data_IF_466184310696
#
_entry.id   IF_466184310696
#
_cell.length_a   1.000
_cell.length_b   1.000
_cell.length_c   1.000
_cell.angle_alpha   90.00
_cell.angle_beta   90.00
_cell.angle_gamma   90.00
#
_symmetry.space_group_name_H-M   'P 1'
#
loop_
_entity.id
_entity.type
_entity.pdbx_description
1 polymer ?
#
# COMPACT_ATOMS: atom_id res chain seq x y z
N UNK A 1 -39.82 -16.95 -6.41
CA UNK A 1 -39.27 -16.06 -7.59
C UNK A 1 -39.12 -15.10 -6.38
N UNK A 2 -37.70 -14.25 -6.84
CA UNK A 2 -37.87 -12.79 -6.34
C UNK A 2 -38.68 -11.43 -6.68
N UNK A 3 -38.81 -10.44 -6.20
CA UNK A 3 -39.94 -9.96 -6.06
C UNK A 3 -39.75 -8.72 -7.41
N UNK A 4 -39.22 -9.02 -8.26
CA UNK A 4 -38.55 -8.19 -9.35
C UNK A 4 -40.42 -8.15 -10.33
N UNK A 5 -40.53 -6.76 -10.60
CA UNK A 5 -41.87 -6.05 -11.30
C UNK A 5 -42.24 -7.14 -12.23
N UNK A 6 -41.40 -7.88 -13.08
CA UNK A 6 -42.34 -8.69 -14.40
C UNK A 6 -42.35 -10.06 -13.82
N UNK A 7 -41.64 -10.89 -13.33
CA UNK A 7 -42.32 -11.52 -12.13
C UNK A 7 -43.68 -11.79 -12.00
N UNK A 8 -43.82 -10.62 -11.97
CA UNK A 8 -45.79 -10.64 -11.54
C UNK A 8 -46.52 -10.49 -12.58
N UNK A 9 -46.09 -10.17 -13.84
CA UNK A 9 -46.99 -10.46 -15.15
C UNK A 9 -47.61 -11.12 -15.03
N UNK A 10 -48.76 -10.78 -15.46
CA UNK A 10 -50.11 -12.11 -15.67
C UNK A 10 -49.85 -13.04 -16.59
N UNK A 11 -49.10 -13.25 -17.93
CA UNK A 11 -48.62 -14.24 -18.69
C UNK A 11 -47.48 -15.07 -17.68
N UNK A 12 -46.53 -14.89 -16.81
CA UNK A 12 -45.78 -15.47 -15.37
C UNK A 12 -47.00 -16.81 -15.19
N UNK A 13 -47.97 -15.72 -14.49
CA UNK A 13 -48.85 -16.65 -13.97
C UNK A 13 -49.63 -17.53 -14.32
N UNK A 14 -49.94 -17.52 -15.75
CA UNK A 14 -50.85 -18.28 -16.16
C UNK A 14 -49.49 -19.31 -17.06
N UNK A 15 -48.21 -19.15 -17.44
CA UNK A 15 -47.48 -20.24 -17.56
C UNK A 15 -47.41 -21.09 -16.44
N UNK A 16 -47.02 -20.77 -15.54
CA UNK A 16 -46.61 -21.53 -14.25
C UNK A 16 -48.44 -22.25 -13.85
N UNK A 17 -49.44 -21.52 -14.10
CA UNK A 17 -50.10 -21.99 -13.92
C UNK A 17 -50.47 -23.24 -14.83
N UNK A 18 -50.18 -23.11 -15.93
CA UNK A 18 -50.53 -24.12 -16.96
C UNK A 18 -49.45 -25.33 -16.43
N UNK A 19 -48.18 -25.01 -16.06
CA UNK A 19 -47.35 -26.12 -16.02
C UNK A 19 -47.47 -26.84 -14.62
N UNK A 20 -48.92 -26.64 -14.08
CA UNK A 20 -48.63 -27.23 -12.61
C UNK A 20 -47.75 -26.85 -11.48
N UNK A 21 -46.93 -25.74 -11.67
CA UNK A 21 -45.72 -24.91 -10.78
C UNK A 21 -46.61 -23.84 -10.04
N UNK A 22 -46.76 -24.28 -8.67
CA UNK A 22 -47.28 -22.49 -7.41
C UNK A 22 -46.09 -21.80 -7.07
N UNK A 23 -46.66 -20.64 -7.96
CA UNK A 23 -46.08 -19.57 -7.72
C UNK A 23 -45.76 -19.02 -6.54
N UNK A 24 -44.53 -19.38 -5.77
CA UNK A 24 -44.36 -17.85 -4.45
C UNK A 24 -43.57 -17.31 -4.64
N UNK A 25 -43.53 -15.90 -4.29
CA UNK A 25 -42.78 -14.83 -4.16
C UNK A 25 -42.21 -14.52 -2.69
N UNK A 26 -41.01 -14.47 -2.68
CA UNK A 26 -40.00 -14.11 -1.69
C UNK A 26 -40.50 -12.65 -1.07
N UNK A 27 -40.04 -12.23 -0.01
CA UNK A 27 -40.45 -11.04 0.44
C UNK A 27 -39.77 -10.09 -0.24
N UNK A 28 -39.96 -8.96 -0.68
CA UNK A 28 -39.07 -8.04 -1.08
C UNK A 28 -37.57 -7.78 -0.12
N UNK A 29 -36.18 -7.76 -0.46
CA UNK A 29 -35.23 -8.10 -0.10
C UNK A 29 -35.19 -6.73 1.13
N UNK A 30 -35.02 -6.84 2.24
CA UNK A 30 -35.07 -6.04 2.82
C UNK A 30 -33.91 -5.11 2.34
N UNK A 31 -33.84 -3.69 2.26
CA UNK A 31 -32.81 -2.97 2.13
C UNK A 31 -31.63 -2.56 2.77
N UNK A 32 -32.16 -2.86 3.92
CA UNK A 32 -31.13 -2.41 5.39
C UNK A 32 -30.35 -3.82 5.56
N UNK A 33 -30.72 -4.55 4.94
CA UNK A 33 -29.61 -6.31 4.95
C UNK A 33 -28.44 -6.23 3.76
N UNK A 34 -28.73 -5.45 2.39
CA UNK A 34 -27.81 -5.59 1.21
C UNK A 34 -27.53 -3.82 0.84
N UNK A 35 -26.42 -3.47 1.37
CA UNK A 35 -25.98 -2.27 1.52
C UNK A 35 -25.64 -1.76 -0.18
N UNK A 36 -25.85 -3.21 -0.71
CA UNK A 36 -25.26 -2.73 -2.26
C UNK A 36 -26.61 -1.56 -2.91
N UNK A 37 -27.43 -2.15 -2.43
CA UNK A 37 -28.61 -1.48 -3.17
C UNK A 37 -28.86 0.32 -3.50
N UNK A 38 -28.40 0.35 -2.00
CA UNK A 38 -28.04 2.22 -2.28
C UNK A 38 -26.70 2.58 -2.44
N UNK A 39 -25.87 1.82 -2.81
CA UNK A 39 -24.72 1.80 -3.72
C UNK A 39 -25.26 2.04 -5.52
N UNK A 40 -26.15 1.43 -5.51
CA UNK A 40 -26.71 1.12 -7.23
C UNK A 40 -27.97 2.83 -7.31
N UNK A 41 -28.26 2.79 -6.14
CA UNK A 41 -29.34 4.44 -6.29
C UNK A 41 -28.36 5.31 -6.49
N UNK A 42 -26.73 5.33 -5.70
CA UNK A 42 -26.27 6.74 -6.13
C UNK A 42 -25.21 6.46 -7.44
N UNK A 43 -25.33 5.23 -7.68
CA UNK A 43 -23.99 5.39 -9.05
C UNK A 43 -25.41 5.64 -10.38
N UNK A 44 -26.35 5.09 -10.40
CA UNK A 44 -27.65 5.25 -11.21
C UNK A 44 -27.65 6.95 -11.14
N UNK A 45 -27.99 7.45 -10.39
CA UNK A 45 -28.06 9.01 -10.06
C UNK A 45 -26.96 10.03 -10.84
N UNK A 46 -25.85 9.38 -10.63
CA UNK A 46 -24.03 9.73 -10.88
C UNK A 46 -24.76 9.37 -12.36
N UNK A 47 -24.73 8.72 -13.01
CA UNK A 47 -24.67 8.33 -14.52
C UNK A 47 -26.04 8.82 -15.25
N UNK A 48 -27.07 9.20 -14.77
CA UNK A 48 -27.96 10.39 -15.42
C UNK A 48 -27.94 11.50 -15.16
N UNK A 49 -27.16 11.98 -13.88
CA UNK A 49 -26.84 13.42 -14.39
C UNK A 49 -25.65 13.69 -15.20
N UNK A 50 -24.49 12.76 -15.49
CA UNK A 50 -23.49 12.87 -16.29
C UNK A 50 -24.10 12.03 -17.78
N UNK A 51 -25.13 11.59 -17.98
CA UNK A 51 -25.97 11.10 -19.36
C UNK A 51 -25.68 12.12 -20.39
N UNK A 52 -26.26 13.10 -20.25
CA UNK A 52 -26.12 14.38 -21.52
C UNK A 52 -24.78 14.49 -22.33
N UNK A 53 -23.45 14.32 -21.53
CA UNK A 53 -21.96 14.31 -22.26
C UNK A 53 -21.78 13.27 -22.83
N UNK A 54 -22.13 11.78 -22.76
CA UNK A 54 -22.40 10.65 -22.99
C UNK A 54 -23.10 10.57 -24.27
N UNK A 55 -24.47 11.45 -24.65
CA UNK A 55 -25.06 11.53 -25.54
C UNK A 55 -24.78 12.29 -26.64
N UNK A 56 -24.05 13.20 -26.38
CA UNK A 56 -23.18 14.40 -26.78
C UNK A 56 -22.11 13.91 -27.89
N UNK A 57 -21.33 12.65 -27.49
CA UNK A 57 -20.18 11.53 -27.87
C UNK A 57 -20.29 10.13 -27.58
N UNK A 58 -21.45 9.26 -28.53
CA UNK A 58 -21.69 7.84 -28.03
C UNK A 58 -20.24 7.11 -28.56
N UNK A 59 -19.58 7.63 -29.47
CA UNK A 59 -18.35 6.80 -30.12
C UNK A 59 -17.70 6.78 -29.22
N UNK A 60 -17.21 7.53 -28.10
CA UNK A 60 -16.33 7.42 -27.50
C UNK A 60 -16.38 6.32 -26.68
N UNK A 61 -17.67 5.07 -26.57
CA UNK A 61 -18.00 3.88 -26.09
C UNK A 61 -17.98 4.00 -24.55
N UNK A 62 -18.63 3.55 -23.85
CA UNK A 62 -19.48 3.31 -22.39
C UNK A 62 -18.34 2.88 -21.54
N UNK A 63 -17.26 2.52 -21.33
CA UNK A 63 -15.98 2.28 -21.09
C UNK A 63 -14.84 3.76 -20.69
N UNK A 64 -14.83 4.13 -21.82
CA UNK A 64 -13.93 5.92 -21.68
C UNK A 64 -14.95 6.42 -21.01
N UNK A 65 -16.29 7.00 -21.22
CA UNK A 65 -17.43 7.62 -20.33
C UNK A 65 -17.11 7.40 -19.02
N UNK A 66 -16.84 5.94 -18.61
CA UNK A 66 -16.94 5.97 -17.05
C UNK A 66 -15.58 6.15 -16.64
N UNK A 67 -14.28 6.03 -17.83
CA UNK A 67 -12.88 6.24 -17.18
C UNK A 67 -12.88 7.57 -16.83
N UNK A 68 -13.24 8.49 -17.69
CA UNK A 68 -13.21 9.98 -17.54
C UNK A 68 -13.88 10.54 -16.04
N UNK A 69 -14.87 10.07 -15.46
CA UNK A 69 -16.00 10.37 -14.87
C UNK A 69 -14.79 9.50 -13.57
N UNK A 70 -14.08 8.77 -13.59
CA UNK A 70 -13.91 7.80 -12.12
C UNK A 70 -13.52 9.07 -11.41
N UNK A 71 -12.88 10.10 -11.09
CA UNK A 71 -11.74 10.54 -10.36
C UNK A 71 -13.54 11.27 -9.41
N UNK A 72 -14.42 11.78 -9.78
CA UNK A 72 -15.57 12.28 -9.63
C UNK A 72 -16.68 11.34 -9.06
N UNK A 73 -17.05 10.21 -9.61
CA UNK A 73 -17.47 8.80 -9.24
C UNK A 73 -16.50 8.40 -7.99
N UNK A 74 -15.14 8.01 -7.63
CA UNK A 74 -14.73 7.80 -6.25
C UNK A 74 -14.84 9.09 -5.38
N UNK A 75 -15.30 10.67 -5.45
CA UNK A 75 -15.79 11.67 -4.85
C UNK A 75 -17.20 11.49 -3.94
N UNK A 76 -17.73 10.55 -5.08
CA UNK A 76 -19.23 10.39 -4.79
C UNK A 76 -19.65 9.13 -4.03
N UNK A 77 -18.71 8.47 -4.50
CA UNK A 77 -18.30 6.08 -3.96
C UNK A 77 -17.35 6.97 -3.31
N UNK A 78 -17.72 6.77 -1.92
CA UNK A 78 -16.74 6.76 -0.94
C UNK A 78 -17.05 5.39 -0.23
N UNK A 79 -16.43 4.33 -0.77
CA UNK A 79 -16.06 3.42 -0.52
C UNK A 79 -15.09 3.44 1.39
N UNK A 80 -14.91 4.64 1.72
CA UNK A 80 -13.92 4.43 2.99
C UNK A 80 -14.79 5.38 4.37
N UNK A 81 -15.62 5.05 4.13
CA UNK A 81 -16.84 4.61 5.67
C UNK A 81 -15.74 4.09 6.17
N UNK A 82 -14.93 4.08 7.13
CA UNK A 82 -14.41 3.06 8.11
C UNK A 82 -14.92 1.81 8.98
N UNK A 83 -15.17 0.67 9.36
CA UNK A 83 -15.34 0.17 10.57
C UNK A 83 -15.42 1.26 11.96
N UNK A 84 -16.55 2.14 12.82
CA UNK A 84 -16.10 2.65 13.41
C UNK A 84 -16.36 2.13 15.17
N UNK A 85 -16.02 2.16 15.44
CA UNK A 85 -16.19 1.78 17.02
C UNK A 85 -17.28 2.88 17.57
N UNK A 86 -18.43 2.34 18.47
CA UNK A 86 -18.91 3.09 19.66
C UNK A 86 -17.35 3.97 20.43
N UNK A 87 -17.89 5.33 20.34
CA UNK A 87 -17.26 6.40 21.04
C UNK A 87 -16.75 6.00 22.56
N UNK A 88 -17.34 5.16 23.10
CA UNK A 88 -17.20 4.73 24.65
C UNK A 88 -16.30 3.38 24.07
N UNK A 89 -16.95 2.17 22.98
CA UNK A 89 -15.75 1.24 23.09
C UNK A 89 -14.39 1.89 22.69
N UNK A 90 -14.50 2.96 21.62
CA UNK A 90 -12.96 3.53 21.28
C UNK A 90 -12.29 3.82 22.53
N UNK A 91 -12.69 4.71 23.38
CA UNK A 91 -12.15 5.45 24.17
C UNK A 91 -11.51 4.46 25.65
N UNK A 92 -12.24 2.94 25.29
CA UNK A 92 -11.73 2.07 26.20
C UNK A 92 -10.76 1.38 25.97
N UNK A 93 -10.79 0.77 24.49
CA UNK A 93 -9.87 0.49 23.76
C UNK A 93 -8.56 0.66 23.31
N UNK A 94 -8.20 2.45 23.71
CA UNK A 94 -7.23 3.44 23.76
C UNK A 94 -6.45 3.64 24.87
N UNK A 95 -7.43 3.34 26.28
CA UNK A 95 -7.12 3.25 27.60
C UNK A 95 -6.45 2.03 27.95
N UNK A 96 -6.89 0.82 27.27
CA UNK A 96 -6.11 -0.63 27.36
C UNK A 96 -5.11 -0.68 27.10
N UNK A 97 -5.40 -0.15 25.57
CA UNK A 97 -3.79 0.10 24.81
C UNK A 97 -2.74 0.59 25.57
N UNK A 98 -2.83 1.68 26.20
CA UNK A 98 -2.02 2.77 26.97
C UNK A 98 -1.20 1.90 27.99
N UNK A 99 -2.59 1.18 28.68
CA UNK A 99 -2.30 0.64 29.89
C UNK A 99 -1.59 -0.97 29.47
N UNK A 100 -2.05 -1.72 28.63
CA UNK A 100 -0.83 -2.74 28.10
C UNK A 100 0.50 -2.48 27.88
N UNK A 101 0.70 -1.32 27.09
CA UNK A 101 1.96 -0.84 26.47
C UNK A 101 3.16 -0.52 27.75
N UNK A 102 2.11 0.58 28.87
CA UNK A 102 2.99 0.96 30.19
C UNK A 102 3.49 0.18 30.39
N UNK A 103 2.59 -1.09 30.65
CA UNK A 103 3.17 -2.41 31.70
C UNK A 103 3.90 -3.25 31.38
N UNK A 104 4.10 -3.47 29.79
CA UNK A 104 4.92 -4.26 28.81
C UNK A 104 6.47 -3.54 29.01
N UNK A 105 6.29 -1.98 28.91
CA UNK A 105 7.74 -0.83 29.14
C UNK A 105 7.70 -0.61 27.88
N UNK A 106 7.79 0.85 27.69
CA UNK A 106 8.14 1.11 26.22
C UNK A 106 9.54 1.53 25.83
N UNK A 107 10.60 0.80 26.78
CA UNK A 107 11.68 0.82 27.11
C UNK A 107 12.45 -0.48 26.98
N UNK A 108 11.56 -1.71 27.10
CA UNK A 108 11.78 -3.56 26.95
C UNK A 108 11.64 -3.52 25.76
N UNK A 109 12.81 -3.89 25.55
CA UNK A 109 13.81 -4.64 24.08
C UNK A 109 13.42 -5.84 23.85
N UNK A 110 12.93 -6.47 22.75
CA UNK A 110 12.46 -8.20 22.40
C UNK A 110 14.00 -8.42 22.50
N UNK A 111 13.60 -10.01 22.11
CA UNK A 111 14.97 -10.65 21.75
C UNK A 111 15.52 -10.52 20.71
N UNK A 112 14.56 -9.74 19.46
CA UNK A 112 14.76 -9.32 18.40
C UNK A 112 15.40 -8.09 18.31
N UNK A 113 15.91 -7.15 19.11
CA UNK A 113 16.79 -5.63 19.45
C UNK A 113 16.04 -4.81 19.17
N UNK A 114 14.49 -4.76 18.75
CA UNK A 114 13.53 -3.85 18.08
C UNK A 114 12.67 -3.52 20.06
N UNK A 115 11.62 -2.54 19.93
CA UNK A 115 11.20 -2.01 20.91
C UNK A 115 9.78 -2.29 20.63
N UNK A 116 8.74 -3.59 21.03
CA UNK A 116 7.42 -3.65 20.85
C UNK A 116 6.27 -2.65 21.18
N UNK A 117 6.57 -2.54 22.61
CA UNK A 117 5.55 -1.17 23.14
C UNK A 117 5.55 0.00 22.16
N UNK A 118 6.96 0.40 21.61
CA UNK A 118 6.81 1.52 20.48
C UNK A 118 6.78 1.44 19.15
N UNK A 119 6.74 0.25 18.63
CA UNK A 119 6.07 -0.41 17.52
C UNK A 119 5.00 -0.16 17.30
N UNK A 120 3.79 -0.88 18.16
CA UNK A 120 2.24 -0.97 18.73
C UNK A 120 2.01 0.71 18.49
N UNK A 121 2.36 1.67 19.80
CA UNK A 121 2.14 2.90 19.79
C UNK A 121 2.45 3.91 18.77
N UNK A 122 3.18 3.34 17.99
CA UNK A 122 4.18 4.51 16.60
C UNK A 122 2.81 4.33 15.68
N UNK A 123 2.44 2.48 15.25
CA UNK A 123 1.65 2.21 14.74
C UNK A 123 0.53 2.45 14.52
N UNK A 124 -0.30 2.70 16.14
CA UNK A 124 -1.54 3.36 16.91
C UNK A 124 -1.52 5.07 16.07
N UNK A 125 -0.47 5.44 16.38
CA UNK A 125 -0.39 6.89 15.94
C UNK A 125 -0.13 7.55 14.74
N UNK A 126 0.46 6.54 13.62
CA UNK A 126 0.07 7.03 12.24
C UNK A 126 -0.67 6.38 11.52
N UNK A 127 -1.44 5.88 11.73
CA UNK A 127 -2.61 5.10 10.95
C UNK A 127 -3.88 5.60 10.64
N UNK A 128 -4.21 5.95 9.52
CA UNK A 128 -5.57 6.83 9.27
C UNK A 128 -6.38 6.18 10.36
N UNK A 129 -6.91 4.73 10.26
CA UNK A 129 -8.04 4.34 11.03
C UNK A 129 -7.36 3.75 12.11
N UNK A 130 -7.63 4.44 12.99
CA UNK A 130 -7.61 4.03 14.53
C UNK A 130 -8.51 2.99 14.86
N UNK A 131 -9.46 2.77 14.70
CA UNK A 131 -10.51 1.65 15.08
C UNK A 131 -10.51 0.44 14.42
N UNK A 132 -9.81 0.55 13.23
CA UNK A 132 -9.37 -0.79 12.29
C UNK A 132 -8.34 -1.33 13.53
N UNK A 133 -7.17 -0.40 13.75
CA UNK A 133 -6.24 -0.80 14.06
C UNK A 133 -6.56 -1.14 15.90
N UNK A 134 -7.45 -0.85 16.32
CA UNK A 134 -7.66 -1.17 18.23
C UNK A 134 -8.55 -2.25 17.59
N UNK A 135 -9.24 -2.61 16.73
CA UNK A 135 -10.03 -4.06 16.40
C UNK A 135 -9.23 -5.16 16.70
N UNK A 136 -8.61 -4.80 15.64
CA UNK A 136 -7.07 -6.37 14.97
C UNK A 136 -6.50 -6.38 16.27
N UNK A 137 -5.98 -5.31 17.02
CA UNK A 137 -4.63 -5.81 17.77
C UNK A 137 -5.51 -6.23 19.09
N UNK A 138 -6.79 -5.99 19.57
CA UNK A 138 -7.33 -6.75 20.91
C UNK A 138 -7.84 -7.86 20.12
N UNK A 139 -8.70 -7.87 19.06
CA UNK A 139 -8.92 -9.17 18.37
C UNK A 139 -8.10 -10.65 18.56
N UNK A 140 -6.53 -10.07 17.78
CA UNK A 140 -5.84 -10.94 17.58
C UNK A 140 -4.83 -11.10 19.55
N UNK A 141 -4.98 -10.67 20.38
CA UNK A 141 -4.42 -10.64 21.59
C UNK A 141 -5.54 -11.91 22.36
N UNK A 142 -6.79 -11.48 22.60
CA UNK A 142 -7.97 -12.32 22.71
C UNK A 142 -7.80 -13.56 22.26
N UNK A 143 -7.83 -13.53 20.91
CA UNK A 143 -7.49 -14.98 20.13
C UNK A 143 -6.39 -16.07 20.70
N UNK A 144 -5.13 -15.25 20.49
CA UNK A 144 -3.66 -15.41 20.95
C UNK A 144 -3.73 -16.26 22.31
N UNK A 145 -4.72 -15.29 23.42
CA UNK A 145 -5.07 -15.93 24.33
C UNK A 145 -6.07 -16.86 25.16
N UNK A 146 -6.91 -16.97 24.15
CA UNK A 146 -8.40 -17.66 24.35
C UNK A 146 -7.98 -19.32 23.61
N UNK A 147 -7.66 -18.94 22.23
CA UNK A 147 -7.78 -19.48 21.09
C UNK A 147 -9.71 -19.76 20.62
N UNK A 148 -10.11 -18.46 20.95
CA UNK A 148 -11.56 -18.33 20.38
C UNK A 148 -11.76 -17.14 19.48
N UNK A 149 -12.69 -17.40 18.18
CA UNK A 149 -12.63 -16.30 17.63
C UNK A 149 -12.81 -15.52 17.98
N UNK A 150 -12.76 -14.14 18.13
CA UNK A 150 -13.28 -12.50 18.64
C UNK A 150 -13.38 -11.47 17.64
N UNK A 151 -14.81 -11.29 18.31
CA UNK A 151 -15.04 -9.58 17.94
C UNK A 151 -14.69 -8.32 18.93
N UNK A 152 -14.66 -7.29 18.19
CA UNK A 152 -13.75 -6.29 19.46
C UNK A 152 -14.67 -6.24 21.12
N UNK A 153 -16.22 -6.09 20.78
CA UNK A 153 -16.83 -6.41 21.86
C UNK A 153 -16.28 -7.79 23.75
N UNK A 154 -16.49 -8.67 22.81
CA UNK A 154 -15.39 -9.86 23.04
C UNK A 154 -14.19 -9.53 24.18
N UNK A 155 -13.48 -8.80 23.09
CA UNK A 155 -12.24 -8.73 23.37
C UNK A 155 -12.01 -7.64 24.45
N UNK A 156 -12.38 -6.22 24.25
CA UNK A 156 -12.46 -5.72 25.97
C UNK A 156 -13.23 -5.68 26.85
N UNK A 157 -14.33 -7.14 26.93
CA UNK A 157 -14.64 -7.52 27.61
C UNK A 157 -13.81 -8.26 28.56
N UNK A 158 -13.04 -8.52 27.53
CA UNK A 158 -11.87 -9.45 28.47
C UNK A 158 -10.76 -8.91 28.83
N UNK A 159 -9.96 -7.89 28.75
CA UNK A 159 -9.29 -6.96 29.30
C UNK A 159 -10.04 -5.98 30.08
N UNK A 160 -10.96 -5.89 30.29
CA UNK A 160 -12.00 -5.05 31.07
C UNK A 160 -11.00 -4.76 32.16
N UNK A 161 -10.79 -5.27 33.09
CA UNK A 161 -10.32 -5.96 34.40
C UNK A 161 -8.88 -6.18 34.28
N UNK A 162 -8.14 -5.95 33.51
CA UNK A 162 -6.71 -6.25 33.45
C UNK A 162 -6.08 -6.29 34.53
N UNK A 163 -6.16 -4.81 35.02
CA UNK A 163 -5.54 -4.44 36.32
C UNK A 163 -5.27 -5.11 37.67
N UNK A 164 -6.63 -6.12 37.56
CA UNK A 164 -7.26 -6.90 38.65
C UNK A 164 -6.32 -8.37 38.01
N UNK A 165 -6.32 -8.80 37.17
CA UNK A 165 -5.22 -9.97 37.24
C UNK A 165 -4.43 -10.31 37.59
N UNK A 166 -3.92 -11.53 37.73
CA UNK A 166 -2.89 -12.57 38.71
C UNK A 166 -1.32 -11.61 37.60
N UNK A 167 -0.59 -12.45 37.93
CA UNK A 167 0.84 -12.17 37.40
C UNK A 167 0.99 -13.15 36.45
N UNK A 168 0.58 -14.32 36.88
CA UNK A 168 0.48 -15.29 35.10
C UNK A 168 -0.36 -15.04 34.21
N UNK A 169 -1.78 -14.51 34.13
CA UNK A 169 -2.60 -14.04 33.54
C UNK A 169 -1.51 -12.65 33.00
N UNK A 170 -1.66 -11.65 33.89
CA UNK A 170 -0.77 -10.80 32.90
C UNK A 170 0.41 -10.67 32.40
N UNK A 171 1.58 -11.65 32.84
CA UNK A 171 2.67 -12.10 31.81
C UNK A 171 2.35 -12.80 30.94
N UNK A 172 0.95 -13.57 30.33
CA UNK A 172 0.61 -14.52 29.17
C UNK A 172 0.20 -13.07 28.02
N UNK A 173 -0.62 -12.20 28.72
CA UNK A 173 -0.70 -10.97 27.80
C UNK A 173 0.35 -10.05 27.66
N UNK A 174 1.33 -10.10 28.06
CA UNK A 174 2.60 -9.63 27.42
C UNK A 174 3.36 -10.55 26.52
N UNK A 175 3.02 -11.17 26.69
CA UNK A 175 3.64 -12.47 25.68
C UNK A 175 3.16 -12.19 24.08
N UNK A 176 1.66 -11.91 24.47
CA UNK A 176 0.52 -11.86 23.40
C UNK A 176 0.80 -10.59 22.79
N UNK A 177 1.11 -9.69 23.23
CA UNK A 177 1.39 -8.30 23.12
C UNK A 177 2.86 -8.03 21.94
N UNK A 178 3.58 -9.21 22.50
CA UNK A 178 5.22 -9.20 21.78
C UNK A 178 5.20 -10.20 20.84
N UNK A 179 3.86 -10.95 20.88
CA UNK A 179 3.68 -11.46 19.81
C UNK A 179 3.03 -10.98 18.09
N UNK A 180 2.26 -10.21 18.91
CA UNK A 180 1.11 -9.31 18.03
C UNK A 180 2.50 -7.94 17.25
N UNK A 181 3.32 -7.68 17.72
CA UNK A 181 4.39 -7.09 17.35
C UNK A 181 5.53 -7.79 16.38
N UNK A 182 5.61 -8.60 16.63
CA UNK A 182 6.39 -10.14 16.00
C UNK A 182 5.55 -10.11 14.66
N UNK A 183 4.16 -10.68 14.47
CA UNK A 183 3.23 -10.35 13.37
C UNK A 183 3.51 -9.06 12.47
N UNK A 184 4.01 -7.99 13.34
CA UNK A 184 3.77 -7.32 12.72
C UNK A 184 4.86 -6.51 11.81
N UNK A 185 5.62 -7.02 12.40
CA UNK A 185 7.31 -6.92 11.66
C UNK A 185 7.30 -8.13 10.48
N UNK A 186 6.85 -9.09 11.28
CA UNK A 186 7.19 -10.00 10.03
C UNK A 186 6.01 -10.61 8.77
N UNK A 187 5.09 -10.31 8.92
CA UNK A 187 3.88 -10.31 8.32
C UNK A 187 3.92 -9.14 7.16
N UNK A 188 4.27 -7.89 7.97
CA UNK A 188 4.04 -7.07 6.88
C UNK A 188 4.97 -5.86 6.74
N UNK A 189 5.78 -5.46 7.67
CA UNK A 189 7.30 -4.46 7.44
C UNK A 189 7.95 -5.31 6.95
N UNK A 190 8.69 -6.32 7.26
CA UNK A 190 9.53 -7.30 6.44
C UNK A 190 9.52 -7.53 5.54
N UNK A 191 7.96 -7.93 4.48
CA UNK A 191 8.04 -8.00 3.17
C UNK A 191 8.21 -6.88 2.62
N UNK A 192 7.75 -6.05 2.68
CA UNK A 192 7.41 -4.57 1.89
C UNK A 192 8.75 -3.93 1.96
N UNK A 193 9.75 -3.90 3.23
CA UNK A 193 11.03 -3.23 2.82
C UNK A 193 11.61 -4.25 2.02
N UNK A 194 11.80 -5.93 2.22
CA UNK A 194 12.77 -6.68 1.29
C UNK A 194 11.95 -6.53 -0.02
N UNK A 195 10.80 -6.01 -0.69
CA UNK A 195 10.51 -5.95 -2.31
C UNK A 195 10.75 -4.66 -2.95
N UNK A 196 10.50 -3.38 -1.46
CA UNK A 196 11.16 -2.37 -2.42
C UNK A 196 12.40 -2.10 -2.78
N UNK A 197 13.62 -2.74 -2.65
CA UNK A 197 15.30 -2.19 -2.81
C UNK A 197 15.18 -3.28 -3.95
N UNK A 198 13.69 -4.20 -4.60
CA UNK A 198 14.27 -4.80 -5.56
C UNK A 198 13.12 -4.55 -6.75
N UNK A 199 12.95 -3.48 -7.05
CA UNK A 199 11.29 -3.03 -7.88
C UNK A 199 12.37 -3.68 -9.54
N UNK A 200 11.56 -4.03 -9.97
CA UNK A 200 12.00 -4.58 -11.22
C UNK A 200 12.12 -3.26 -12.20
N UNK A 201 13.12 -3.42 -12.82
CA UNK A 201 13.97 -1.84 -13.61
C UNK A 201 13.48 -2.88 -14.82
N UNK A 202 13.41 -2.15 -15.79
CA UNK A 202 13.60 -2.76 -17.46
C UNK A 202 14.98 -3.03 -17.88
N UNK A 203 15.50 -3.85 -17.76
CA UNK A 203 16.86 -4.13 -18.07
C UNK A 203 16.98 -3.91 -19.41
N UNK A 204 18.17 -3.09 -20.16
CA UNK A 204 18.21 -3.17 -21.46
C UNK A 204 18.70 -4.16 -21.82
N UNK A 205 17.67 -5.33 -22.35
CA UNK A 205 18.02 -6.53 -22.89
C UNK A 205 19.05 -6.48 -24.27
N UNK A 206 20.48 -6.72 -24.21
CA UNK A 206 20.62 -7.41 -25.24
C UNK A 206 20.21 -8.71 -25.49
N UNK A 207 19.36 -8.91 -26.51
CA UNK A 207 18.47 -10.06 -27.32
C UNK A 207 18.94 -10.99 -26.78
N UNK A 208 18.72 -11.99 -25.49
CA UNK A 208 19.29 -13.32 -24.89
C UNK A 208 18.11 -13.82 -24.10
N UNK A 209 17.73 -14.74 -24.01
CA UNK A 209 16.64 -15.48 -23.33
C UNK A 209 15.15 -14.89 -23.13
N UNK A 210 14.59 -15.29 -23.93
CA UNK A 210 12.94 -15.24 -23.39
C UNK A 210 12.67 -16.75 -22.84
N UNK A 211 12.72 -15.88 -21.26
CA UNK A 211 12.60 -17.07 -20.63
C UNK A 211 10.61 -16.78 -20.51
N UNK A 212 10.01 -18.62 -20.60
CA UNK A 212 8.88 -18.46 -20.88
C UNK A 212 7.81 -18.45 -19.81
N UNK A 213 8.03 -17.62 -18.62
CA UNK A 213 7.26 -17.42 -17.27
C UNK A 213 7.15 -15.96 -17.20
N UNK A 214 7.46 -14.99 -17.90
CA UNK A 214 6.73 -13.71 -17.36
C UNK A 214 5.52 -13.34 -18.36
N UNK A 215 4.60 -13.16 -17.82
CA UNK A 215 3.13 -13.05 -18.43
C UNK A 215 3.42 -11.67 -19.37
N UNK A 216 3.41 -11.73 -20.72
CA UNK A 216 4.06 -10.82 -21.82
C UNK A 216 3.90 -9.56 -21.61
N UNK A 217 2.38 -9.36 -20.56
CA UNK A 217 1.89 -7.93 -20.32
C UNK A 217 2.91 -7.29 -19.60
N UNK A 218 3.32 -7.52 -18.30
CA UNK A 218 4.29 -7.16 -17.10
C UNK A 218 4.95 -6.09 -17.15
N UNK A 219 5.92 -6.73 -18.46
CA UNK A 219 7.52 -6.09 -19.15
C UNK A 219 6.88 -5.07 -19.61
N UNK A 220 5.90 -5.01 -20.55
CA UNK A 220 5.31 -4.00 -21.34
C UNK A 220 4.13 -2.66 -20.49
N UNK A 221 3.87 -3.12 -19.34
CA UNK A 221 3.36 -1.97 -18.66
C UNK A 221 4.41 -1.29 -17.35
N UNK A 222 5.45 -2.17 -17.31
CA UNK A 222 6.53 -1.28 -16.35
C UNK A 222 7.35 -0.36 -17.32
N UNK A 223 7.55 -0.99 -18.63
CA UNK A 223 7.71 0.11 -19.83
C UNK A 223 7.10 1.11 -19.57
N UNK A 224 5.71 1.40 -19.75
CA UNK A 224 5.13 2.39 -19.87
C UNK A 224 5.01 3.23 -19.17
N UNK A 225 4.91 2.50 -17.53
CA UNK A 225 4.76 3.23 -16.47
C UNK A 225 6.10 4.50 -16.35
N UNK A 226 7.54 3.54 -16.69
CA UNK A 226 8.62 4.05 -16.74
C UNK A 226 8.51 5.21 -17.86
N UNK A 227 7.85 5.20 -18.69
CA UNK A 227 7.83 6.61 -19.79
C UNK A 227 6.86 7.37 -19.41
N UNK A 228 5.89 7.08 -18.60
CA UNK A 228 5.01 8.02 -17.95
C UNK A 228 5.61 9.06 -16.87
N UNK A 229 6.12 8.28 -15.91
CA UNK A 229 6.34 8.74 -14.85
C UNK A 229 8.07 10.07 -15.33
N UNK A 230 8.78 9.68 -16.70
CA UNK A 230 9.60 10.19 -16.98
C UNK A 230 9.21 11.41 -17.42
N UNK A 231 7.90 11.69 -18.08
CA UNK A 231 7.20 12.64 -18.90
C UNK A 231 6.96 13.75 -17.73
N UNK A 232 6.49 12.79 -16.83
CA UNK A 232 5.72 13.58 -15.84
C UNK A 232 6.43 14.71 -14.83
N UNK A 233 7.57 13.95 -14.86
CA UNK A 233 8.72 14.58 -13.92
C UNK A 233 9.76 15.64 -14.79
N UNK A 234 9.00 15.71 -15.52
CA UNK A 234 9.96 16.66 -16.97
C UNK A 234 11.49 15.68 -16.67
N UNK A 235 11.77 14.72 -17.13
CA UNK A 235 12.78 13.63 -16.75
C UNK A 235 13.78 14.28 -15.33
N UNK A 236 13.31 14.43 -14.62
CA UNK A 236 14.15 14.99 -13.41
C UNK A 236 13.94 14.03 -11.88
N UNK A 237 14.74 13.77 -11.61
CA UNK A 237 14.29 13.45 -9.94
C UNK A 237 13.67 14.40 -8.77
N UNK A 238 12.33 13.47 -8.56
CA UNK A 238 11.24 14.72 -7.64
C UNK A 238 11.97 15.14 -6.63
N UNK A 239 13.18 14.35 -6.01
CA UNK A 239 13.94 14.67 -4.80
C UNK A 239 15.20 15.98 -5.34
N UNK A 240 16.00 15.19 -6.12
CA UNK A 240 17.17 15.75 -6.22
C UNK A 240 17.42 17.22 -7.53
N UNK A 241 16.01 16.70 -8.23
CA UNK A 241 16.43 17.77 -9.55
C UNK A 241 17.62 17.37 -10.82
N UNK A 242 18.34 16.68 -10.27
CA UNK A 242 19.18 15.89 -11.34
C UNK A 242 18.29 15.14 -13.09
N UNK A 243 18.80 15.87 -13.56
CA UNK A 243 18.32 15.56 -14.98
C UNK A 243 18.67 14.45 -15.72
N UNK A 244 17.75 13.15 -16.27
CA UNK A 244 17.92 12.43 -16.87
C UNK A 244 19.12 12.35 -18.11
N UNK A 245 20.41 11.45 -17.83
CA UNK A 245 21.38 11.62 -18.83
C UNK A 245 20.78 10.73 -20.02
N UNK A 246 19.90 9.93 -20.35
CA UNK A 246 19.90 9.75 -21.54
C UNK A 246 18.96 10.05 -22.34
N UNK A 247 18.24 10.89 -21.68
CA UNK A 247 16.92 11.76 -22.79
C UNK A 247 17.81 13.05 -22.52
N UNK A 248 18.81 13.97 -21.91
CA UNK A 248 19.92 14.67 -22.35
C UNK A 248 20.44 14.22 -23.53
N UNK A 249 21.28 13.06 -24.02
CA UNK A 249 22.20 12.54 -24.86
C UNK A 249 20.97 12.96 -26.07
N UNK A 250 19.92 12.20 -25.96
CA UNK A 250 19.38 12.16 -27.17
C UNK A 250 18.63 13.15 -27.79
N UNK A 251 18.50 14.53 -26.56
CA UNK A 251 18.45 15.96 -26.94
C UNK A 251 19.21 16.67 -27.79
N UNK A 252 20.73 16.34 -27.09
CA UNK A 252 21.90 17.03 -27.78
C UNK A 252 21.93 16.51 -29.15
N UNK A 253 21.51 15.07 -29.34
CA UNK A 253 21.38 15.13 -30.61
C UNK A 253 20.57 15.03 -31.66
N UNK A 254 19.39 15.38 -31.60
CA UNK A 254 18.47 16.36 -32.04
C UNK A 254 18.43 17.66 -32.31
N UNK A 255 18.76 18.45 -31.28
CA UNK A 255 18.21 20.11 -31.09
C UNK A 255 19.64 20.24 -30.84
N UNK A 256 19.87 21.89 -31.65
CA UNK A 256 21.33 22.71 -31.50
C UNK A 256 20.88 23.56 -30.31
N UNK A 257 19.86 23.39 -29.63
CA UNK A 257 19.80 24.24 -28.40
C UNK A 257 19.57 23.74 -27.23
N UNK A 258 19.69 22.25 -27.32
CA UNK A 258 19.54 21.59 -26.04
C UNK A 258 18.51 21.94 -25.06
N UNK A 259 17.58 22.26 -24.76
CA UNK A 259 16.67 22.32 -24.02
C UNK A 259 16.04 21.40 -22.95
N UNK A 260 16.09 21.79 -22.27
CA UNK A 260 15.05 20.42 -20.94
C UNK A 260 13.44 20.80 -21.19
N UNK A 261 12.70 20.21 -20.48
CA UNK A 261 11.43 20.47 -20.76
C UNK A 261 10.29 21.64 -20.30
N UNK A 262 11.35 22.84 -19.68
CA UNK A 262 11.13 24.03 -18.74
C UNK A 262 11.73 24.81 -19.80
N UNK A 263 11.85 24.60 -20.93
CA UNK A 263 13.17 25.73 -21.69
C UNK A 263 14.17 25.82 -21.56
N UNK A 264 14.95 25.64 -20.69
CA UNK A 264 15.99 25.55 -19.83
C UNK A 264 17.34 25.15 -20.79
N UNK A 265 18.44 25.98 -20.62
CA UNK A 265 19.52 25.11 -21.66
C UNK A 265 20.21 23.82 -20.63
N UNK A 266 20.41 22.86 -21.28
CA UNK A 266 21.04 21.45 -20.73
C UNK A 266 22.54 21.98 -20.69
N UNK A 267 22.92 22.63 -21.24
CA UNK A 267 24.91 22.66 -21.77
C UNK A 267 25.33 23.49 -20.55
N UNK A 268 24.59 24.83 -20.25
CA UNK A 268 24.51 25.34 -18.84
C UNK A 268 24.69 24.90 -17.65
N UNK A 269 24.44 23.82 -17.45
CA UNK A 269 24.37 22.87 -16.17
C UNK A 269 25.57 22.26 -15.97
N UNK A 270 26.16 22.01 -14.71
CA UNK A 270 27.34 21.20 -14.68
C UNK A 270 27.37 19.67 -15.01
N UNK A 271 28.00 19.64 -14.49
CA UNK A 271 27.86 17.57 -15.18
C UNK A 271 27.68 16.83 -14.16
N UNK A 272 27.78 16.67 -13.04
CA UNK A 272 26.30 16.13 -12.40
C UNK A 272 25.23 16.45 -11.82
N UNK A 273 25.04 17.33 -12.73
CA UNK A 273 23.18 17.59 -12.72
C UNK A 273 22.57 16.50 -13.85
N UNK A 274 23.74 15.11 -14.44
CA UNK A 274 23.25 14.44 -15.25
C UNK A 274 23.32 13.08 -14.71
N UNK A 275 22.30 12.23 -14.69
CA UNK A 275 22.31 11.36 -14.02
C UNK A 275 21.03 10.16 -14.30
N UNK A 276 21.27 8.45 -14.30
CA UNK A 276 20.23 7.73 -14.64
C UNK A 276 18.96 7.77 -13.83
N UNK A 277 17.91 7.59 -14.15
CA UNK A 277 16.77 7.96 -13.32
C UNK A 277 16.58 6.83 -13.45
N UNK A 278 15.64 6.25 -12.38
CA UNK A 278 14.57 5.33 -12.18
C UNK A 278 13.71 5.46 -11.55
N UNK A 279 12.31 4.53 -11.56
CA UNK A 279 10.82 4.57 -11.46
C UNK A 279 11.19 4.08 -10.71
N UNK A 280 10.51 4.04 -9.09
CA UNK A 280 10.46 3.35 -8.12
C UNK A 280 8.82 3.25 -7.68
N UNK A 281 8.32 2.28 -7.24
CA UNK A 281 7.15 2.11 -6.86
C UNK A 281 6.99 2.72 -5.75
N UNK A 282 6.04 3.24 -4.95
CA UNK A 282 5.73 3.63 -3.33
C UNK A 282 5.27 2.37 -2.92
N UNK A 283 4.13 1.74 -3.07
CA UNK A 283 3.65 0.38 -2.60
C UNK A 283 4.29 -0.67 -3.66
N UNK A 284 4.78 -1.79 -2.83
CA UNK A 284 6.04 -2.47 -4.09
C UNK A 284 4.90 -3.53 -5.08
N UNK A 285 5.61 -3.44 -6.39
CA UNK A 285 4.69 -3.75 -7.38
C UNK A 285 4.45 -6.03 -6.49
N UNK A 286 5.30 -6.42 -5.62
CA UNK A 286 5.22 -7.75 -5.73
C UNK A 286 4.15 -8.00 -5.09
N UNK A 287 3.38 -7.23 -4.33
CA UNK A 287 1.98 -7.42 -3.57
C UNK A 287 0.72 -7.64 -4.28
N UNK A 288 0.25 -7.67 -5.43
CA UNK A 288 -0.65 -7.70 -6.09
C UNK A 288 -0.11 -9.34 -7.27
N UNK A 289 1.55 -9.78 -6.84
CA UNK A 289 2.06 -10.93 -7.72
C UNK A 289 1.63 -12.03 -7.15
N UNK A 290 0.94 -13.11 -8.20
CA UNK A 290 -0.15 -15.03 -7.49
C UNK A 290 1.44 -15.84 -8.02
N UNK A 291 2.01 -16.31 -7.43
CA UNK A 291 3.19 -16.82 -7.34
C UNK A 291 2.75 -17.90 -8.54
N UNK A 292 3.75 -18.52 -9.37
CA UNK A 292 3.56 -19.56 -10.64
C UNK A 292 3.10 -20.83 -10.21
N UNK A 293 1.93 -21.18 -10.41
CA UNK A 293 1.04 -22.07 -10.57
C UNK A 293 0.17 -21.89 -9.14
N UNK A 294 -0.42 -20.84 -8.33
CA UNK A 294 -1.14 -20.62 -7.81
C UNK A 294 -2.52 -19.50 -8.43
N UNK A 295 -3.49 -20.37 -8.12
CA UNK A 295 -4.75 -19.05 -8.19
C UNK A 295 -4.82 -17.71 -7.27
N UNK A 296 -4.29 -17.86 -6.38
CA UNK A 296 -5.33 -16.78 -5.05
C UNK A 296 -3.13 -16.49 -4.38
N UNK A 297 -3.79 -15.14 -4.05
CA UNK A 297 -2.18 -14.39 -3.33
C UNK A 297 -2.11 -15.35 -1.68
N UNK A 298 -0.87 -15.44 -1.55
CA UNK A 298 -0.52 -16.11 -0.24
C UNK A 298 -0.94 -15.54 0.91
N UNK A 299 -1.46 -16.31 2.26
CA UNK A 299 -2.14 -15.95 3.37
C UNK A 299 -1.18 -14.64 3.63
N UNK A 300 0.24 -14.21 3.48
CA UNK A 300 1.12 -13.40 3.86
C UNK A 300 0.76 -12.03 2.96
N UNK A 301 0.54 -12.07 1.72
CA UNK A 301 0.00 -11.23 1.08
C UNK A 301 -1.31 -10.55 1.08
N UNK A 302 -2.28 -11.30 1.43
CA UNK A 302 -3.44 -11.24 1.72
C UNK A 302 -3.27 -10.36 2.95
N UNK A 303 -3.02 -10.88 4.08
CA UNK A 303 -2.31 -10.08 5.43
C UNK A 303 -1.95 -8.57 5.19
N UNK A 304 -0.86 -8.69 4.61
CA UNK A 304 -0.43 -7.38 4.31
C UNK A 304 -1.39 -6.20 3.86
N UNK A 305 -2.34 -6.80 2.56
CA UNK A 305 -3.33 -6.25 2.02
C UNK A 305 -4.40 -5.41 3.23
N UNK A 306 -4.91 -6.42 4.50
CA UNK A 306 -5.40 -6.04 5.64
C UNK A 306 -4.71 -4.91 6.27
N UNK A 307 -3.88 -5.22 6.86
CA UNK A 307 -2.84 -3.84 7.10
C UNK A 307 -2.42 -2.92 6.41
N UNK A 308 -2.60 -2.99 5.70
CA UNK A 308 -2.72 -1.70 4.45
C UNK A 308 -3.62 -1.23 4.67
N UNK A 309 -4.80 -1.47 4.79
CA UNK A 309 -5.86 -1.22 4.39
C UNK A 309 -6.43 -0.02 5.86
N UNK A 310 -5.34 -0.75 6.92
CA UNK A 310 -5.60 0.03 8.35
C UNK A 310 -5.06 1.12 8.22
N UNK A 311 -3.97 1.39 7.32
CA UNK A 311 -3.19 2.35 7.49
C UNK A 311 -4.04 3.65 6.38
N UNK A 312 -4.31 3.15 5.63
CA UNK A 312 -5.67 3.86 5.28
C UNK A 312 -6.42 3.69 4.23
N UNK A 313 -7.95 3.73 4.49
CA UNK A 313 -8.97 2.49 4.29
C UNK A 313 -8.93 2.56 2.54
N UNK A 314 -9.32 1.93 2.11
CA UNK A 314 -9.50 2.04 0.75
C UNK A 314 -8.35 1.64 -0.04
N UNK A 315 -6.80 1.64 0.57
CA UNK A 315 -5.59 2.04 -0.28
C UNK A 315 -5.30 1.03 -1.34
N UNK A 316 -5.98 0.00 -0.66
CA UNK A 316 -6.03 -1.52 -1.69
C UNK A 316 -6.50 -1.34 -3.11
N UNK A 317 -7.79 -0.35 -3.10
CA UNK A 317 -7.71 -0.21 -4.72
C UNK A 317 -7.37 0.81 -5.62
N UNK A 318 -6.17 1.72 -5.32
CA UNK A 318 -5.32 2.49 -5.71
C UNK A 318 -4.45 1.69 -6.44
N UNK A 319 -4.16 0.27 -6.00
CA UNK A 319 -3.11 -0.57 -5.93
C UNK A 319 -3.66 -1.83 -6.53
N UNK A 320 -4.88 -2.22 -6.74
CA UNK A 320 -5.72 -3.15 -7.24
C UNK A 320 -5.18 -3.63 -8.96
N UNK A 321 -5.20 -5.45 -9.31
CA UNK A 321 -4.96 -5.50 -10.41
C UNK A 321 -3.41 -4.35 -11.45
N UNK A 322 -3.84 -4.19 -12.43
CA UNK A 322 -3.23 -2.90 -13.09
C UNK A 322 -2.93 -1.97 -12.87
N UNK A 323 -3.85 -1.25 -11.51
CA UNK A 323 -2.91 -0.17 -10.93
C UNK A 323 -2.12 -0.01 -10.09
N UNK A 324 -1.71 -1.05 -10.03
CA UNK A 324 -0.26 -1.37 -8.88
C UNK A 324 0.87 -1.00 -9.97
N UNK A 325 0.97 -0.65 -11.34
CA UNK A 325 1.66 -0.55 -11.79
C UNK A 325 1.35 0.81 -13.29
N UNK A 326 0.65 2.15 -11.96
CA UNK A 326 0.07 3.24 -12.47
C UNK A 326 1.01 4.37 -11.69
N UNK A 327 1.07 5.21 -12.40
CA UNK A 327 2.33 6.76 -12.04
C UNK A 327 1.79 7.18 -10.94
N UNK A 328 0.45 7.26 -10.49
CA UNK A 328 -0.28 7.30 -8.73
C UNK A 328 0.76 6.17 -8.16
N UNK A 329 1.36 5.20 -8.29
CA UNK A 329 2.12 4.70 -7.64
C UNK A 329 3.54 4.87 -7.37
N UNK A 330 4.17 5.79 -8.28
CA UNK A 330 5.59 5.71 -8.65
C UNK A 330 6.32 7.10 -9.02
N UNK A 331 7.54 7.40 -8.32
CA UNK A 331 7.92 8.07 -8.21
C UNK A 331 9.52 7.90 -9.42
N UNK A 332 9.82 9.34 -9.96
CA UNK A 332 11.08 9.16 -11.03
C UNK A 332 12.56 10.16 -9.70
N UNK A 333 13.64 8.98 -9.39
CA UNK A 333 14.45 9.09 -8.56
C UNK A 333 15.79 8.54 -9.17
N UNK A 334 16.77 9.41 -7.99
CA UNK A 334 18.43 8.78 -8.69
C UNK A 334 18.08 7.49 -7.70
N UNK A 335 19.55 6.71 -8.14
CA UNK A 335 19.05 5.47 -7.72
C UNK A 335 19.95 5.56 -6.18
N UNK A 336 20.61 6.62 -6.14
CA UNK A 336 20.50 6.72 -4.90
C UNK A 336 19.43 6.79 -3.72
N UNK A 337 18.81 7.94 -4.01
CA UNK A 337 17.32 8.51 -3.74
C UNK A 337 16.04 7.16 -3.98
N UNK A 338 16.57 6.37 -4.56
CA UNK A 338 15.87 5.11 -4.76
C UNK A 338 15.81 4.16 -4.07
N UNK A 339 16.94 4.08 -3.77
CA UNK A 339 17.66 2.96 -2.56
C UNK A 339 17.06 3.20 -0.84
N UNK A 340 17.26 4.57 -0.91
CA UNK A 340 16.57 5.73 0.42
C UNK A 340 15.63 5.19 0.23
N UNK A 341 14.47 5.66 -0.35
CA UNK A 341 13.04 5.66 -0.59
C UNK A 341 12.70 4.19 -0.39
N UNK A 342 13.14 3.01 -0.84
CA UNK A 342 12.77 1.63 -0.70
C UNK A 342 13.16 1.03 0.71
N UNK A 343 13.84 1.38 1.06
CA UNK A 343 14.72 1.50 2.49
C UNK A 343 13.72 1.85 3.71
N UNK A 344 12.78 2.37 3.14
CA UNK A 344 12.18 3.89 4.36
C UNK A 344 12.81 4.71 5.13
N UNK A 345 13.82 5.16 4.42
CA UNK A 345 14.88 5.93 5.29
C UNK A 345 15.14 7.34 4.66
N UNK A 346 13.92 7.30 3.37
CA UNK A 346 13.40 9.03 3.28
C UNK A 346 11.57 9.10 2.55
N UNK A 347 11.29 10.16 3.47
CA UNK A 347 9.82 10.34 3.38
C UNK A 347 9.52 11.60 2.85
N UNK A 348 7.92 11.77 2.84
CA UNK A 348 7.65 12.98 2.12
C UNK A 348 6.36 13.81 3.14
N UNK A 349 6.87 14.22 3.68
CA UNK A 349 5.87 15.44 4.46
C UNK A 349 5.06 16.03 3.78
N UNK A 350 3.66 16.64 3.73
CA UNK A 350 2.95 17.37 2.70
C UNK A 350 3.04 18.87 3.53
N UNK A 351 3.38 19.92 2.74
CA UNK A 351 3.53 21.50 3.93
C UNK A 351 2.19 21.80 3.68
N UNK A 352 1.16 21.50 3.23
CA UNK A 352 -0.33 22.16 3.51
C UNK A 352 -0.27 22.63 1.91
N UNK A 353 0.38 23.20 1.36
CA UNK A 353 0.20 23.33 -0.27
C UNK A 353 0.62 22.03 -1.17
N UNK A 354 -1.19 22.28 -2.39
CA UNK A 354 -0.67 21.36 -3.20
C UNK A 354 0.46 20.66 -3.73
N UNK A 355 0.34 19.67 -3.92
CA UNK A 355 1.55 18.28 -4.06
C UNK A 355 3.03 18.94 -3.86
N UNK A 356 2.92 20.07 -2.69
CA UNK A 356 4.30 20.51 -2.07
C UNK A 356 4.60 19.24 -0.84
N UNK A 357 5.93 18.95 -0.77
CA UNK A 357 6.21 18.24 0.21
C UNK A 357 7.38 18.37 0.97
N UNK A 358 8.33 18.57 2.22
CA UNK A 358 8.90 18.49 2.46
C UNK A 358 9.51 17.24 3.05
N UNK A 359 10.52 16.88 2.32
CA UNK A 359 11.50 15.32 1.80
C UNK A 359 12.58 15.95 2.99
N UNK A 360 12.53 14.28 3.75
CA UNK A 360 13.63 14.52 4.99
C UNK A 360 13.92 12.83 5.05
N UNK A 361 15.17 12.67 5.63
CA UNK A 361 15.41 11.68 5.92
C UNK A 361 15.24 10.96 7.52
N UNK A 362 15.69 9.55 7.82
CA UNK A 362 14.85 9.05 9.00
C UNK A 362 16.77 8.99 10.07
N UNK A 363 17.57 8.98 9.00
CA UNK A 363 18.97 9.29 9.39
C UNK A 363 19.28 10.11 10.44
N UNK A 364 19.80 10.11 11.30
CA UNK A 364 20.81 11.11 12.16
C UNK A 364 22.34 10.85 12.24
N UNK A 365 22.70 12.16 12.96
CA UNK A 365 24.11 11.86 13.28
C UNK A 365 24.99 12.61 12.32
N UNK A 366 26.16 11.75 12.05
CA UNK A 366 27.20 11.70 10.57
C UNK A 366 26.69 10.92 9.73
N UNK A 367 25.89 10.07 9.75
CA UNK A 367 24.77 9.51 8.49
C UNK A 367 23.85 10.49 7.87
N UNK A 368 23.55 11.14 8.52
CA UNK A 368 22.47 12.80 7.87
C UNK A 368 23.03 13.25 6.68
N UNK A 369 22.56 12.86 5.72
CA UNK A 369 23.09 13.51 4.47
C UNK A 369 22.48 15.14 4.50
N UNK A 370 23.40 16.01 4.72
CA UNK A 370 23.39 17.76 4.81
C UNK A 370 21.94 18.08 3.86
N UNK A 371 21.90 17.30 2.63
CA UNK A 371 21.15 17.86 1.46
C UNK A 371 19.53 17.66 2.17
N UNK A 372 19.40 16.83 2.87
CA UNK A 372 17.69 17.00 3.72
C UNK A 372 17.80 18.04 4.92
N UNK A 373 16.84 18.48 4.89
CA UNK A 373 15.90 18.19 4.51
C UNK A 373 15.50 19.32 3.20
N UNK A 374 14.92 19.07 2.17
CA UNK A 374 14.13 20.03 1.10
C UNK A 374 13.13 20.01 0.72
N UNK A 375 12.91 20.93 -0.04
CA UNK A 375 11.21 21.08 -0.39
C UNK A 375 11.34 20.99 -1.76
N UNK A 376 9.70 20.46 -2.24
CA UNK A 376 9.95 19.79 -3.69
C UNK A 376 8.01 20.06 -3.71
N UNK A 377 7.93 20.50 -4.73
CA UNK A 377 6.28 20.42 -5.51
C UNK A 377 6.47 19.32 -6.33
N UNK A 378 5.74 18.72 -6.60
CA UNK A 378 5.63 17.15 -7.51
C UNK A 378 5.23 18.25 -8.88
N UNK A 379 6.02 17.97 -9.50
CA UNK A 379 5.43 18.13 -11.28
C UNK A 379 3.76 17.44 -11.85
N UNK A 380 3.13 18.45 -12.44
CA UNK A 380 2.25 18.05 -12.96
C UNK A 380 2.13 17.62 -14.36
N UNK A 381 2.06 16.74 -15.45
CA UNK A 381 1.98 16.33 -16.37
C UNK A 381 1.39 17.81 -17.26
N UNK A 382 1.73 18.67 -18.04
CA UNK A 382 1.43 19.88 -19.14
C UNK A 382 -0.04 19.84 -19.52
N UNK A 383 -0.52 18.50 -19.84
CA UNK A 383 -2.01 18.51 -20.15
C UNK A 383 -2.87 17.65 -18.89
N UNK A 384 -1.78 17.04 -18.00
CA UNK A 384 -2.36 16.63 -16.81
C UNK A 384 -3.34 15.08 -17.42
N UNK A 385 -2.63 14.66 -18.09
CA UNK A 385 -3.31 12.77 -18.61
C UNK A 385 -2.62 12.33 -17.85
N UNK A 386 -1.19 12.68 -17.23
CA UNK A 386 -0.46 11.45 -16.54
C UNK A 386 -0.93 11.95 -15.22
N UNK A 387 -1.41 11.16 -14.54
CA UNK A 387 -1.76 10.80 -12.84
C UNK A 387 -0.41 11.40 -11.80
N UNK A 388 -0.63 12.20 -11.01
CA UNK A 388 0.35 12.95 -10.08
C UNK A 388 0.43 11.72 -8.93
N UNK A 389 2.19 11.60 -8.45
CA UNK A 389 1.70 10.48 -7.04
C UNK A 389 0.78 10.51 -5.96
N UNK A 390 0.56 9.70 -6.10
CA UNK A 390 -0.52 9.42 -4.79
C UNK A 390 -0.06 10.49 -3.60
N UNK A 391 -0.75 11.70 -2.86
CA UNK A 391 -0.88 11.92 -1.65
C UNK A 391 -0.66 11.04 -0.46
N UNK A 392 -2.18 9.91 -0.94
CA UNK A 392 -2.53 8.88 0.26
C UNK A 392 -1.19 7.36 0.76
N UNK A 393 -0.77 7.42 -0.81
CA UNK A 393 0.26 5.96 -0.78
C UNK A 393 2.01 6.66 -0.43
N UNK A 394 1.99 8.34 -0.71
CA UNK A 394 2.91 8.42 0.04
C UNK A 394 2.93 8.91 1.38
N UNK A 395 1.56 9.11 2.45
CA UNK A 395 1.10 9.22 3.35
C UNK A 395 1.24 8.15 4.35
N UNK A 396 1.20 6.75 3.37
CA UNK A 396 1.03 5.32 3.68
C UNK A 396 2.70 5.29 4.35
N UNK A 397 3.94 5.40 3.13
CA UNK A 397 5.21 5.16 2.81
C UNK A 397 5.86 6.39 4.19
N UNK A 398 5.20 7.45 4.59
CA UNK A 398 5.41 8.20 5.39
C UNK A 398 5.49 7.59 7.06
N UNK A 399 4.54 6.68 6.83
CA UNK A 399 3.84 6.29 8.34
C UNK A 399 4.59 5.13 8.58
N UNK A 400 4.97 4.16 7.89
CA UNK A 400 5.73 2.96 7.58
C UNK A 400 7.27 3.57 8.46
N UNK A 401 7.62 4.53 7.33
CA UNK A 401 9.34 4.53 7.70
C UNK A 401 9.12 5.31 9.40
N UNK A 402 8.46 6.08 10.08
CA UNK A 402 8.06 6.67 11.00
C UNK A 402 8.17 5.39 11.96
N UNK A 403 7.22 4.47 11.88
CA UNK A 403 7.18 3.28 12.55
C UNK A 403 8.04 2.52 12.86
N UNK A 404 9.64 2.32 11.58
CA UNK A 404 10.33 1.61 11.43
C UNK A 404 11.45 2.07 12.59
N UNK A 405 11.78 3.50 12.27
CA UNK A 405 12.40 4.47 13.03
C UNK A 405 12.13 4.55 14.59
N UNK A 406 11.26 4.68 14.79
CA UNK A 406 11.00 5.02 16.31
C UNK A 406 10.72 3.76 17.26
N UNK A 407 11.07 2.52 16.47
CA UNK A 407 10.72 1.22 17.03
C UNK A 407 12.08 0.74 17.06
N UNK A 408 13.02 0.82 16.16
CA UNK A 408 14.20 0.32 15.88
C UNK A 408 13.85 -1.25 14.88
N UNK A 409 12.70 -1.70 14.34
CA UNK A 409 12.47 -2.28 13.80
C UNK A 409 13.13 -2.47 12.78
N UNK A 410 13.63 -1.46 12.19
CA UNK A 410 13.91 -1.37 10.82
C UNK A 410 15.35 -1.60 10.89
N UNK A 411 16.04 -1.80 11.87
CA UNK A 411 17.69 -1.97 12.41
C UNK A 411 17.66 -4.05 12.62
N UNK A 412 16.56 -4.82 12.77
CA UNK A 412 16.20 -5.86 12.82
C UNK A 412 16.01 -6.13 11.38
N UNK A 413 14.65 -5.40 10.52
CA UNK A 413 15.34 -5.80 9.17
C UNK A 413 16.10 -5.82 8.58
N UNK A 414 16.85 -4.64 8.36
CA UNK A 414 18.20 -4.79 7.95
C UNK A 414 19.20 -5.90 8.11
N UNK A 415 18.98 -6.18 9.47
CA UNK A 415 20.12 -7.66 9.95
C UNK A 415 19.41 -8.39 8.99
N UNK A 416 18.14 -8.88 8.84
CA UNK A 416 17.66 -10.18 7.87
C UNK A 416 17.99 -10.07 6.64
N UNK A 417 18.11 -8.87 5.99
CA UNK A 417 18.25 -8.25 5.09
C UNK A 417 19.66 -8.47 4.26
N UNK A 418 20.64 -7.95 5.62
CA UNK A 418 22.26 -8.66 5.17
C UNK A 418 22.54 -9.95 5.26
N UNK A 419 21.88 -10.93 6.17
CA UNK A 419 21.64 -12.45 6.54
C UNK A 419 22.02 -12.61 5.09
N UNK A 420 20.55 -12.29 4.36
CA UNK A 420 20.04 -13.20 3.05
C UNK A 420 20.86 -12.49 1.74
N UNK A 421 21.85 -12.05 1.91
CA UNK A 421 22.62 -11.47 1.15
C UNK A 421 24.34 -12.08 1.35
N UNK A 422 24.46 -12.43 2.57
CA UNK A 422 25.82 -13.64 2.83
C UNK A 422 25.41 -14.61 1.98
N UNK A 423 26.67 -15.48 1.89
CA UNK A 423 26.80 -17.13 1.13
C UNK A 423 26.92 -18.18 2.25
N UNK A 424 27.12 -17.40 3.68
CA UNK A 424 27.12 -18.61 4.91
C UNK A 424 26.33 -18.25 5.87
N UNK A 425 25.70 -19.34 6.42
CA UNK A 425 25.33 -19.27 7.53
C UNK A 425 25.96 -19.57 8.51
N UNK A 426 26.13 -18.48 9.59
CA UNK A 426 26.79 -19.01 11.22
C UNK A 426 26.14 -19.89 11.60
N UNK A 427 27.13 -20.34 12.11
CA UNK A 427 27.44 -21.57 13.01
C UNK A 427 26.74 -21.83 14.48
N UNK A 428 26.66 -20.22 15.12
CA UNK A 428 26.13 -19.64 16.05
C UNK A 428 24.61 -19.79 16.75
N UNK A 429 23.73 -19.83 15.11
CA UNK A 429 22.57 -19.80 15.18
C UNK A 429 21.95 -18.27 14.66
N UNK A 430 22.67 -17.02 14.39
CA UNK A 430 22.71 -15.71 14.68
C UNK A 430 22.07 -15.48 13.28
N UNK A 431 22.08 -16.71 12.51
CA UNK A 431 21.29 -16.35 10.74
C UNK A 431 20.17 -16.73 10.88
N UNK A 432 19.10 -15.60 10.94
CA UNK A 432 17.48 -15.56 10.73
C UNK A 432 17.22 -16.64 9.46
N UNK A 433 17.23 -17.98 9.51
CA UNK A 433 16.85 -18.33 8.32
C UNK A 433 15.24 -19.05 8.57
N UNK A 434 14.61 -18.57 8.90
CA UNK A 434 13.24 -18.74 9.25
C UNK A 434 12.06 -17.53 8.83
N UNK A 435 12.91 -16.52 8.58
CA UNK A 435 12.52 -15.30 8.09
C UNK A 435 12.49 -15.32 6.81
N UNK A 436 13.68 -15.20 6.21
CA UNK A 436 14.17 -15.48 5.18
C UNK A 436 13.85 -16.38 4.00
N UNK A 437 13.47 -17.86 4.73
CA UNK A 437 12.59 -18.79 4.02
C UNK A 437 11.28 -18.42 4.08
N UNK A 438 10.80 -18.23 4.82
CA UNK A 438 9.65 -16.97 4.93
C UNK A 438 9.05 -16.38 3.98
N UNK A 439 10.05 -15.26 3.43
CA UNK A 439 9.77 -14.34 2.27
C UNK A 439 10.20 -15.01 0.68
N UNK A 440 10.54 -16.15 0.84
CA UNK A 440 10.66 -17.07 -0.58
C UNK A 440 9.67 -18.02 -0.73
N UNK A 441 9.14 -18.32 0.14
CA UNK A 441 8.05 -18.89 0.56
C UNK A 441 6.58 -18.47 -0.01
N UNK A 442 6.49 -17.45 0.36
CA UNK A 442 5.53 -16.64 0.46
C UNK A 442 5.41 -15.65 -1.07
N UNK A 443 6.38 -15.94 -1.47
CA UNK A 443 6.86 -15.50 -2.93
C UNK A 443 6.76 -13.67 -2.99
N UNK A 444 7.85 -13.47 -1.85
CA UNK A 444 8.02 -11.67 -2.10
C UNK A 444 9.35 -12.18 -2.19
N UNK A 445 10.10 -13.01 -2.50
CA UNK A 445 11.54 -12.90 -3.66
C UNK A 445 11.72 -13.94 -4.27
N UNK A 446 11.54 -13.38 -5.91
CA UNK A 446 11.71 -14.21 -6.95
C UNK A 446 13.01 -15.31 -6.40
N UNK A 447 12.93 -16.95 -7.02
CA UNK A 447 13.92 -17.75 -7.26
C UNK A 447 15.37 -17.24 -7.95
N UNK A 448 16.12 -16.98 -6.85
CA UNK A 448 18.02 -17.09 -6.99
C UNK A 448 17.65 -16.07 -8.24
N UNK A 449 17.76 -14.74 -8.10
CA UNK A 449 18.96 -13.83 -8.44
C UNK A 449 20.16 -14.33 -7.78
N UNK A 450 20.97 -15.00 -8.59
CA UNK A 450 22.42 -15.25 -8.38
C UNK A 450 23.03 -13.59 -8.94
N UNK A 451 23.66 -13.17 -8.11
CA UNK A 451 24.62 -12.15 -8.10
C UNK A 451 25.23 -12.14 -9.10
#
# INVERSE_FOLDING_TARGET
MDNASFHHSERVKQLCSDAGVKLLYLPPYSPDFNPIEEFFAELKAYIKKAWPAYEEDPDQGFKTFLRRHQSSLEDVLNFSEPFLLTPQQHQTARSLLNALTEHYGPEQTSQKGYLPAKLIRSTFNYVASKDSFLTFFFTYLHECLTEVNSDIALALSYFYDFASWDADMQRKAMGAVEEFADFMVTQFFLPLRASSVKTPQPTPTSLSAIQPSTPTGTKQRISLLRHDCLIRDHHRCVVTRKFDIAEARKRRAKDKNCEDDDGKRLDSEPHDSFVHLEVAHIIPHCLTTVAPGDSELSDSKKNVLRILDMFDHGITHLIDGPKIDSPLNALTLTLECHRLFGEFQIYFEPTGNPYEYRIDSTESGFLRDPFFPVIRTLMLSPHRTIDPPSPRLLGVHRAIAHILKLSGAGDYIDQILRDMEQVAVEADGSTNLGDIMRLRFDGWLNQLAVF
#
